data_IF_371495010811
#
_entry.id   IF_371495010811
#
_cell.length_a   1.000
_cell.length_b   1.000
_cell.length_c   1.000
_cell.angle_alpha   90.00
_cell.angle_beta   90.00
_cell.angle_gamma   90.00
#
_symmetry.space_group_name_H-M   'P 1'
#
loop_
_entity.id
_entity.type
_entity.pdbx_description
1 polymer ?
#
# COMPACT_ATOMS: atom_id res chain seq x y z
N UNK A 1 46.01 -18.14 27.31
CA UNK A 1 45.69 -16.73 26.90
C UNK A 1 45.43 -16.49 26.07
N UNK A 2 46.08 -16.78 25.02
CA UNK A 2 46.35 -16.48 23.25
C UNK A 2 44.69 -17.24 22.56
N UNK A 3 44.81 -18.19 22.91
CA UNK A 3 43.48 -19.09 22.31
C UNK A 3 42.22 -18.82 22.78
N UNK A 4 41.99 -18.21 24.11
CA UNK A 4 40.73 -17.47 24.86
C UNK A 4 40.03 -15.90 24.14
N UNK A 5 40.76 -15.41 23.86
CA UNK A 5 41.09 -13.94 23.21
C UNK A 5 40.51 -14.31 21.68
N UNK A 6 41.03 -15.05 21.19
CA UNK A 6 40.88 -15.27 19.47
C UNK A 6 39.37 -16.08 19.51
N UNK A 7 38.87 -16.77 20.27
CA UNK A 7 37.61 -17.43 20.45
C UNK A 7 36.39 -16.68 21.03
N UNK A 8 37.17 -15.30 21.91
CA UNK A 8 36.51 -14.19 21.96
C UNK A 8 35.66 -13.25 20.48
N UNK A 9 37.10 -13.04 20.23
CA UNK A 9 36.63 -12.23 19.22
C UNK A 9 35.97 -12.60 17.93
N UNK A 10 36.35 -14.09 17.62
CA UNK A 10 35.34 -15.03 16.75
C UNK A 10 33.86 -14.90 16.89
N UNK A 11 33.61 -14.47 18.49
CA UNK A 11 31.66 -14.82 18.94
C UNK A 11 31.30 -13.35 18.75
N UNK A 12 32.15 -12.26 19.20
CA UNK A 12 31.82 -11.02 19.18
C UNK A 12 31.46 -10.85 17.52
N UNK A 13 32.57 -10.99 16.88
CA UNK A 13 32.61 -10.85 15.44
C UNK A 13 30.70 -11.36 14.72
N UNK A 14 30.22 -12.66 15.43
CA UNK A 14 29.55 -13.83 14.89
C UNK A 14 28.06 -13.20 14.71
N UNK A 15 28.59 -12.08 16.40
CA UNK A 15 27.21 -11.03 17.29
C UNK A 15 26.74 -10.28 16.61
N UNK A 16 27.85 -9.53 15.83
CA UNK A 16 27.71 -8.39 15.18
C UNK A 16 26.95 -8.49 13.35
N UNK A 17 27.65 -9.87 13.11
CA UNK A 17 26.78 -10.35 11.36
C UNK A 17 25.43 -10.78 12.22
N UNK A 18 24.86 -11.38 12.96
CA UNK A 18 23.53 -11.70 13.00
C UNK A 18 22.64 -10.11 13.09
N UNK A 19 23.38 -9.37 13.99
CA UNK A 19 22.37 -8.28 14.37
C UNK A 19 22.16 -7.41 12.72
N UNK A 20 23.15 -7.50 11.99
CA UNK A 20 22.66 -6.89 10.43
C UNK A 20 21.20 -7.72 9.69
N UNK A 21 21.31 -8.66 9.80
CA UNK A 21 19.83 -9.34 9.15
C UNK A 21 19.16 -8.86 9.87
N UNK A 22 18.58 -8.57 11.04
CA UNK A 22 16.95 -7.94 11.07
C UNK A 22 16.81 -6.48 10.89
N UNK A 23 17.26 -6.27 10.23
CA UNK A 23 16.61 -4.52 9.01
C UNK A 23 15.51 -5.40 8.10
N UNK A 24 14.59 -6.16 8.45
CA UNK A 24 13.31 -6.26 7.45
C UNK A 24 12.94 -5.01 7.99
N UNK A 25 13.42 -4.12 6.66
CA UNK A 25 12.89 -2.85 5.94
C UNK A 25 10.98 -3.00 5.47
N UNK A 26 10.20 -2.55 6.25
CA UNK A 26 9.00 -2.91 5.87
C UNK A 26 8.56 -2.09 4.72
N UNK A 27 8.20 -3.20 3.27
CA UNK A 27 8.43 -2.66 2.20
C UNK A 27 7.10 -1.65 2.28
N UNK A 28 7.74 -0.30 2.05
CA UNK A 28 6.09 0.78 1.71
C UNK A 28 5.67 0.49 0.22
N UNK A 29 4.54 1.13 0.27
CA UNK A 29 3.61 1.26 -0.76
C UNK A 29 4.39 2.49 -1.83
N UNK A 30 5.15 3.01 -1.24
CA UNK A 30 6.04 3.87 -2.42
C UNK A 30 7.05 3.14 -3.04
N UNK A 31 7.61 1.94 -2.47
CA UNK A 31 8.51 0.90 -2.36
C UNK A 31 7.65 0.19 -3.64
N UNK A 32 6.92 -0.37 -3.00
CA UNK A 32 5.73 -1.10 -4.52
C UNK A 32 5.96 -0.22 -5.75
N UNK A 33 5.13 1.00 -5.33
CA UNK A 33 4.87 2.15 -6.64
C UNK A 33 5.86 2.22 -7.75
N UNK A 34 7.39 2.16 -7.10
CA UNK A 34 8.80 2.63 -7.42
C UNK A 34 9.00 1.78 -8.26
N UNK A 35 8.86 0.63 -7.61
CA UNK A 35 9.70 -0.67 -8.62
C UNK A 35 8.69 -1.25 -9.77
N UNK A 36 7.32 -1.16 -9.49
CA UNK A 36 6.49 -1.12 -10.36
C UNK A 36 5.77 -0.51 -11.85
N UNK A 37 6.19 0.77 -11.55
CA UNK A 37 5.55 1.93 -11.90
C UNK A 37 5.53 2.34 -13.84
N UNK A 38 7.59 1.90 -13.95
CA UNK A 38 7.75 1.88 -15.44
C UNK A 38 7.45 0.18 -15.84
N UNK A 39 6.89 -0.88 -15.22
CA UNK A 39 6.57 -2.11 -15.87
C UNK A 39 6.07 -2.32 -16.90
N UNK A 40 6.35 -3.18 -17.93
CA UNK A 40 5.45 -3.04 -19.44
C UNK A 40 4.14 -3.51 -19.02
N UNK A 41 3.36 -2.13 -19.73
CA UNK A 41 1.70 -2.49 -19.62
C UNK A 41 1.02 -1.74 -18.28
N UNK A 42 2.25 -1.46 -17.35
CA UNK A 42 1.39 -0.83 -16.29
C UNK A 42 0.98 0.59 -16.70
N UNK A 43 -0.32 1.14 -16.19
CA UNK A 43 -0.50 2.22 -15.88
C UNK A 43 -0.45 2.70 -14.39
N UNK A 44 0.19 4.15 -14.54
CA UNK A 44 0.76 4.05 -13.29
C UNK A 44 0.45 5.83 -12.99
N UNK A 45 0.07 6.65 -12.32
CA UNK A 45 -0.54 7.84 -12.20
C UNK A 45 -0.05 8.33 -10.80
N UNK A 46 0.69 10.13 -10.87
CA UNK A 46 0.65 10.57 -9.31
C UNK A 46 0.60 11.78 -9.20
N UNK A 47 -0.44 12.29 -8.37
CA UNK A 47 -0.91 13.46 -8.19
C UNK A 47 0.03 14.40 -7.22
N UNK A 48 0.98 15.46 -8.48
CA UNK A 48 1.73 16.13 -7.46
C UNK A 48 0.85 17.16 -6.34
N UNK A 49 1.72 17.47 -5.48
CA UNK A 49 0.63 18.70 -4.59
C UNK A 49 0.35 19.88 -4.89
N UNK A 50 0.12 20.52 -5.68
CA UNK A 50 -0.28 21.35 -6.42
C UNK A 50 -1.36 21.41 -7.56
N UNK A 51 -1.55 20.05 -7.87
CA UNK A 51 -2.54 19.48 -9.16
C UNK A 51 -3.74 19.03 -8.25
N UNK A 52 -3.77 19.27 -6.83
CA UNK A 52 -4.97 18.63 -5.94
C UNK A 52 -5.95 18.96 -6.20
N UNK A 53 -5.63 20.16 -6.44
CA UNK A 53 -7.29 21.13 -6.38
C UNK A 53 -7.68 20.35 -7.59
N UNK A 54 -7.47 19.81 -8.58
CA UNK A 54 -8.19 19.52 -10.12
C UNK A 54 -9.02 18.17 -9.59
N UNK A 55 -8.63 17.13 -8.25
CA UNK A 55 -9.11 16.04 -7.98
C UNK A 55 -10.69 16.36 -7.00
N UNK A 56 -10.81 17.54 -6.80
CA UNK A 56 -11.61 18.30 -5.69
C UNK A 56 -12.63 17.78 -6.88
N UNK A 57 -12.72 18.30 -7.90
CA UNK A 57 -14.04 18.31 -9.06
C UNK A 57 -14.15 17.65 -9.65
N UNK A 58 -13.20 16.30 -9.07
CA UNK A 58 -13.80 14.69 -10.10
C UNK A 58 -15.12 14.29 -9.56
N UNK A 59 -15.35 14.47 -8.35
CA UNK A 59 -16.79 14.12 -7.68
C UNK A 59 -16.78 14.69 -6.52
N UNK A 60 -18.36 15.15 -6.31
CA UNK A 60 -19.26 15.67 -5.41
C UNK A 60 -18.74 15.00 -3.81
N UNK A 61 -19.45 13.92 -3.89
CA UNK A 61 -19.10 12.94 -2.69
C UNK A 61 -17.25 12.74 -2.55
N UNK A 62 -16.84 12.55 -3.58
CA UNK A 62 -15.03 12.01 -2.83
C UNK A 62 -14.98 13.70 -2.64
N UNK A 63 -15.21 14.77 -3.01
CA UNK A 63 -14.65 16.29 -2.57
C UNK A 63 -14.09 16.02 -1.15
N UNK A 64 -14.51 16.01 0.02
CA UNK A 64 -14.66 16.14 1.12
C UNK A 64 -13.02 15.00 1.58
N UNK A 65 -12.75 13.69 1.11
CA UNK A 65 -11.80 13.04 0.92
C UNK A 65 -10.51 13.73 0.45
N UNK A 66 -10.63 14.14 -0.84
CA UNK A 66 -9.58 14.52 -1.90
C UNK A 66 -8.80 16.21 -0.97
N UNK A 67 -10.06 16.59 -0.21
CA UNK A 67 -9.49 18.16 0.53
C UNK A 67 -8.79 17.81 1.31
N UNK A 68 -8.51 16.33 1.74
CA UNK A 68 -7.44 16.13 2.97
C UNK A 68 -6.46 15.62 2.49
N UNK A 69 -6.25 14.78 1.16
CA UNK A 69 -5.15 14.06 0.60
C UNK A 69 -4.07 14.95 0.20
N UNK A 70 -3.02 14.87 0.78
CA UNK A 70 -1.28 15.14 0.66
C UNK A 70 -0.23 14.92 -0.55
N UNK A 71 -1.02 12.83 -0.82
CA UNK A 71 -0.18 12.22 -1.86
C UNK A 71 -1.42 11.21 -2.31
N UNK A 72 -1.28 11.10 -3.53
CA UNK A 72 -2.10 10.30 -4.48
C UNK A 72 -1.44 9.19 -5.62
N UNK A 73 -1.92 8.40 -5.24
CA UNK A 73 -1.05 7.82 -6.46
C UNK A 73 -2.00 6.28 -6.45
N UNK A 74 -2.07 6.26 -8.15
CA UNK A 74 -2.79 5.21 -9.11
C UNK A 74 -1.63 3.76 -9.55
N UNK A 75 -2.11 2.86 -9.20
CA UNK A 75 -1.26 1.98 -10.03
C UNK A 75 -2.45 0.74 -10.76
N UNK A 76 -1.98 0.43 -11.90
CA UNK A 76 -2.73 -0.78 -12.37
C UNK A 76 -2.63 -1.54 -13.21
N UNK A 77 -2.53 -2.97 -13.36
CA UNK A 77 -2.04 -4.23 -14.11
C UNK A 77 -3.12 -4.35 -14.84
N UNK A 78 -3.32 -4.23 -16.47
CA UNK A 78 -3.93 -4.59 -17.03
C UNK A 78 -4.47 -5.94 -17.36
N UNK A 79 -3.34 -6.95 -17.46
CA UNK A 79 -3.27 -8.06 -17.57
C UNK A 79 -1.73 -8.62 -16.89
N UNK A 80 -2.17 -9.74 -16.18
CA UNK A 80 -1.29 -10.66 -15.29
C UNK A 80 -1.06 -11.91 -15.73
N UNK A 81 0.22 -12.55 -15.89
CA UNK A 81 -0.04 -13.99 -15.39
C UNK A 81 -0.46 -14.49 -14.17
N UNK A 82 -0.72 -15.62 -13.92
CA UNK A 82 -1.17 -15.69 -12.38
C UNK A 82 -0.16 -15.91 -11.78
N UNK A 83 0.85 -16.35 -11.65
CA UNK A 83 2.41 -16.04 -11.09
C UNK A 83 2.45 -14.48 -10.96
N UNK A 84 2.25 -13.48 -11.68
CA UNK A 84 2.55 -12.32 -11.43
C UNK A 84 1.51 -11.59 -10.68
N UNK A 85 -0.03 -12.22 -10.53
CA UNK A 85 -1.03 -11.89 -9.63
C UNK A 85 -0.43 -12.37 -8.25
N UNK A 86 -0.18 -13.26 -8.20
CA UNK A 86 0.16 -13.71 -7.13
C UNK A 86 1.04 -13.34 -6.67
N UNK A 87 1.99 -12.33 -6.93
CA UNK A 87 3.24 -11.70 -6.69
C UNK A 87 2.51 -10.52 -5.65
N UNK A 88 2.06 -9.78 -6.95
CA UNK A 88 0.89 -8.66 -6.75
C UNK A 88 0.44 -8.62 -5.13
N UNK A 89 -0.35 -10.15 -4.68
CA UNK A 89 -1.11 -10.55 -3.82
C UNK A 89 -0.48 -10.37 -2.37
N UNK A 90 0.75 -10.98 -2.62
CA UNK A 90 1.57 -11.09 -1.81
C UNK A 90 2.47 -9.82 -1.06
N UNK A 91 2.85 -8.98 -2.48
CA UNK A 91 3.38 -7.88 -1.46
C UNK A 91 2.09 -6.59 -1.08
N UNK A 92 1.14 -6.65 -1.64
CA UNK A 92 0.13 -6.07 -1.05
C UNK A 92 -0.34 -6.14 0.46
N UNK A 93 -0.21 -8.08 0.74
CA UNK A 93 -0.45 -8.39 1.69
C UNK A 93 0.53 -7.53 2.73
N UNK A 94 1.87 -7.87 2.39
CA UNK A 94 2.88 -7.60 3.21
C UNK A 94 3.15 -6.23 3.27
N UNK A 95 2.93 -5.02 2.47
CA UNK A 95 2.78 -3.67 2.91
C UNK A 95 1.43 -3.47 3.53
N UNK A 96 0.24 -4.13 3.61
CA UNK A 96 -0.52 -3.57 4.66
C UNK A 96 -1.12 -4.22 5.94
N UNK A 97 0.33 -5.11 6.03
CA UNK A 97 0.12 -6.25 7.15
C UNK A 97 0.12 -6.08 8.67
N UNK A 98 0.29 -4.48 8.86
CA UNK A 98 0.78 -3.66 10.13
C UNK A 98 -1.04 -2.45 9.74
N UNK A 99 -1.96 -2.29 9.23
CA UNK A 99 -2.80 -1.46 9.09
C UNK A 99 -4.44 -2.25 9.23
N UNK A 100 -5.13 -1.53 9.49
CA UNK A 100 -6.34 -2.33 9.91
C UNK A 100 -7.25 -2.09 8.82
N UNK A 101 -8.08 -3.21 7.96
CA UNK A 101 -8.67 -3.93 7.40
C UNK A 101 -10.04 -3.39 7.08
N UNK A 102 -10.44 -2.16 6.93
CA UNK A 102 -12.04 -1.73 7.05
C UNK A 102 -12.82 -2.60 5.79
N UNK A 103 -12.46 -3.12 4.65
CA UNK A 103 -13.09 -4.34 4.30
C UNK A 103 -11.78 -5.44 3.56
N UNK A 104 -12.54 -6.84 3.72
CA UNK A 104 -11.59 -7.69 2.78
C UNK A 104 -12.80 -8.56 2.52
N UNK A 105 -12.49 -8.42 1.15
CA UNK A 105 -13.69 -9.53 0.18
C UNK A 105 -12.48 -10.55 -0.57
N UNK A 106 -12.93 -12.17 -0.26
CA UNK A 106 -11.93 -12.45 -1.12
C UNK A 106 -12.90 -14.16 -1.59
N UNK A 107 -13.47 -13.84 -2.95
CA UNK A 107 -14.18 -14.60 -3.77
C UNK A 107 -13.88 -14.92 -5.10
N UNK A 108 -13.13 -16.22 -4.89
CA UNK A 108 -12.48 -16.35 -5.73
C UNK A 108 -10.54 -16.50 -6.23
N UNK A 109 -10.78 -15.57 -7.45
CA UNK A 109 -9.36 -14.92 -7.79
C UNK A 109 -9.68 -13.45 -7.41
N UNK A 110 -11.18 -12.93 -7.56
CA UNK A 110 -11.62 -12.16 -6.76
C UNK A 110 -10.90 -11.14 -5.63
N UNK A 111 -10.34 -9.72 -5.46
CA UNK A 111 -10.34 -9.75 -4.17
C UNK A 111 -10.65 -7.67 -4.15
N UNK A 112 -11.18 -7.59 -2.99
CA UNK A 112 -11.19 -6.25 -2.67
C UNK A 112 -10.66 -6.33 -1.19
N UNK A 113 -9.77 -5.06 -1.06
CA UNK A 113 -9.54 -5.07 0.33
C UNK A 113 -9.33 -3.24 0.47
N UNK A 114 -10.03 -2.92 1.43
CA UNK A 114 -9.62 -1.39 1.65
C UNK A 114 -8.84 -1.01 3.42
N UNK A 115 -7.78 -1.01 3.29
CA UNK A 115 -6.68 -1.55 4.27
C UNK A 115 -6.34 0.23 4.76
N UNK A 116 -6.41 0.23 5.88
CA UNK A 116 -6.33 1.98 6.63
C UNK A 116 -4.95 1.57 7.62
N UNK A 117 -4.09 2.94 7.42
CA UNK A 117 -3.25 3.01 8.36
C UNK A 117 -3.68 4.54 9.55
N UNK A 118 -3.83 4.18 10.67
CA UNK A 118 -4.20 4.77 11.71
C UNK A 118 -3.03 5.83 12.62
N UNK A 119 -3.65 6.95 12.76
CA UNK A 119 -2.18 7.66 13.59
C UNK A 119 -3.11 8.33 14.97
N UNK A 120 -3.48 7.63 16.16
CA UNK A 120 -4.28 8.57 16.73
C UNK A 120 -6.46 7.96 16.56
N UNK A 121 -7.05 9.55 16.49
CA UNK A 121 -8.06 9.02 16.21
C UNK A 121 -8.28 9.12 14.49
N UNK A 122 -7.19 10.04 13.78
CA UNK A 122 -6.64 10.05 12.49
C UNK A 122 -6.46 8.84 11.72
N UNK A 123 -6.97 8.49 10.54
CA UNK A 123 -6.46 7.87 9.83
C UNK A 123 -5.61 8.42 8.66
N UNK A 124 -4.48 7.81 8.50
CA UNK A 124 -3.09 8.68 7.98
C UNK A 124 -3.01 8.41 6.44
N UNK A 125 -3.07 7.28 5.95
CA UNK A 125 -3.27 6.19 4.58
C UNK A 125 -4.33 5.30 4.03
N UNK A 126 -5.05 5.42 3.01
CA UNK A 126 -5.84 4.24 2.85
C UNK A 126 -5.03 3.37 1.58
N UNK A 127 -5.25 2.77 1.13
CA UNK A 127 -4.78 1.56 0.21
C UNK A 127 -6.13 1.26 0.06
N UNK A 128 -6.63 0.77 -0.86
CA UNK A 128 -7.64 0.09 -2.06
C UNK A 128 -7.30 -0.48 -2.97
N UNK A 129 -7.15 -2.02 -3.12
CA UNK A 129 -6.60 -2.93 -3.88
C UNK A 129 -8.18 -3.77 -4.10
N UNK A 130 -8.37 -3.68 -5.60
CA UNK A 130 -9.04 -4.36 -6.52
C UNK A 130 -8.58 -5.38 -7.72
N UNK A 131 -8.62 -6.78 -7.28
CA UNK A 131 -7.92 -7.57 -8.37
C UNK A 131 -9.12 -8.39 -8.63
N UNK A 132 -9.61 -8.68 -10.07
CA UNK A 132 -10.63 -9.39 -10.87
C UNK A 132 -9.80 -10.69 -11.31
N UNK A 133 -8.83 -11.27 -10.64
CA UNK A 133 -7.87 -12.33 -11.36
C UNK A 133 -6.90 -12.11 -12.39
N UNK A 134 -7.05 -11.56 -13.18
CA UNK A 134 -6.19 -10.98 -14.20
C UNK A 134 -5.90 -9.72 -14.22
N UNK A 135 -6.31 -8.64 -13.63
CA UNK A 135 -6.57 -7.04 -13.94
C UNK A 135 -6.22 -6.94 -11.74
N UNK A 136 -5.04 -6.03 -11.60
CA UNK A 136 -5.57 -5.48 -10.56
C UNK A 136 -4.89 -3.75 -10.85
N UNK A 137 -5.65 -3.58 -9.53
CA UNK A 137 -5.95 -1.70 -9.46
C UNK A 137 -5.42 -1.68 -8.05
N UNK A 138 -4.35 -0.77 -7.66
CA UNK A 138 -4.48 -0.32 -6.33
C UNK A 138 -3.96 1.23 -6.19
N UNK A 139 -5.26 1.93 -5.21
CA UNK A 139 -5.37 3.67 -4.99
C UNK A 139 -4.81 3.64 -3.69
N UNK A 140 -3.75 4.63 -3.65
CA UNK A 140 -3.19 4.87 -2.51
C UNK A 140 -3.34 6.51 -2.50
N UNK A 141 -4.01 6.39 -1.12
CA UNK A 141 -4.13 7.95 -0.57
C UNK A 141 -3.29 8.14 0.96
N UNK A 142 -2.49 9.68 0.90
CA UNK A 142 -1.88 9.74 2.37
C UNK A 142 -2.41 11.29 2.22
N UNK A 143 -3.13 11.57 4.12
CA UNK A 143 -3.52 12.67 4.24
C UNK A 143 -3.59 12.62 5.99
N UNK A 144 -4.92 13.48 5.99
CA UNK A 144 -5.35 13.26 7.41
C UNK A 144 -6.96 12.92 7.18
N UNK A 145 -7.72 12.06 7.32
CA UNK A 145 -8.92 11.34 6.76
C UNK A 145 -9.95 11.24 8.71
N UNK A 146 -11.18 11.58 8.48
CA UNK A 146 -11.60 11.39 9.87
C UNK A 146 -12.26 9.59 9.18
N UNK A 147 -11.95 8.80 10.34
CA UNK A 147 -12.19 7.44 10.33
C UNK A 147 -13.69 7.34 10.06
N UNK A 148 -14.90 8.20 10.21
CA UNK A 148 -16.13 7.97 10.14
C UNK A 148 -16.46 7.78 8.62
N UNK A 149 -15.92 8.87 7.97
CA UNK A 149 -16.14 9.41 6.60
C UNK A 149 -15.12 8.44 5.82
N UNK A 150 -14.31 7.52 6.03
CA UNK A 150 -13.63 6.41 5.10
C UNK A 150 -14.74 5.32 5.22
N UNK A 151 -15.11 4.96 6.43
CA UNK A 151 -15.66 3.75 6.87
C UNK A 151 -17.15 4.19 5.69
N UNK A 152 -18.10 5.15 6.13
CA UNK A 152 -18.94 5.02 5.43
C UNK A 152 -19.03 5.29 3.63
N UNK A 153 -17.82 5.79 3.23
CA UNK A 153 -17.28 6.00 1.67
C UNK A 153 -16.85 4.12 1.01
N UNK A 154 -16.72 3.27 2.14
CA UNK A 154 -16.49 1.69 2.18
C UNK A 154 -17.54 0.97 2.23
N UNK A 155 -18.22 1.53 3.28
CA UNK A 155 -19.97 0.75 3.53
C UNK A 155 -20.83 1.19 1.46
N UNK A 156 -20.61 2.57 1.40
CA UNK A 156 -21.01 3.27 0.52
C UNK A 156 -20.81 2.60 -1.56
N UNK A 157 -19.90 1.94 -1.35
CA UNK A 157 -18.93 1.72 -2.50
C UNK A 157 -18.67 2.95 -3.16
N UNK A 158 -18.47 3.86 -2.51
CA UNK A 158 -17.59 5.06 -3.26
C UNK A 158 -16.40 5.17 -3.70
N UNK A 159 -15.90 4.54 -3.43
CA UNK A 159 -14.54 3.95 -3.92
C UNK A 159 -14.72 2.99 -5.51
N UNK A 160 -15.83 2.50 -5.71
CA UNK A 160 -15.64 1.80 -7.07
C UNK A 160 -15.71 2.59 -7.92
N UNK A 161 -16.53 4.06 -8.46
CA UNK A 161 -16.04 4.94 -9.25
C UNK A 161 -14.61 5.74 -9.28
N UNK A 162 -13.82 5.35 -8.54
CA UNK A 162 -12.42 5.48 -8.75
C UNK A 162 -11.89 4.72 -9.43
N UNK A 163 -12.53 3.94 -9.87
CA UNK A 163 -11.29 2.54 -11.35
C UNK A 163 -12.08 2.80 -12.16
N UNK A 164 -13.05 3.43 -12.58
CA UNK A 164 -13.72 3.59 -13.70
C UNK A 164 -13.34 4.88 -14.44
#
# INVERSE_FOLDING_TARGET
>A
MLTTMKTLFKLFLLTIILSMIACSSSQSFNQFYNNHKNDEYVTSFQVPGYLRSLLRNASPELNSLFKNVKDFKSISFPKTTPLQSEQINKEIDYITRNNTDMVRKNEGEERLLISVKEKGERIKQVIIYKNNGSKHHILYLKGNFDANRIKQLAEEHEFEDLYE
#
